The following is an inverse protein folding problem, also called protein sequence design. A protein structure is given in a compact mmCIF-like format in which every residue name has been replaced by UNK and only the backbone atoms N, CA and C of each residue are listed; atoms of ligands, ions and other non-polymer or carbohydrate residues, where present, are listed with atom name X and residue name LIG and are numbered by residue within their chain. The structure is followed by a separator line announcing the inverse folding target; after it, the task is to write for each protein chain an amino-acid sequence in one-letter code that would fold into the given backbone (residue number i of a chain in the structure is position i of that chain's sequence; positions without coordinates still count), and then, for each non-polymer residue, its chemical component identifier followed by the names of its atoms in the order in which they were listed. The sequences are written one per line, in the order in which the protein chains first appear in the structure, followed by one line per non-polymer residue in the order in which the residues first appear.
data_IF_634944753363
#
_entry.id   IF_634944753363
#
_cell.length_a   1.000
_cell.length_b   1.000
_cell.length_c   1.000
_cell.angle_alpha   90.00
_cell.angle_beta   90.00
_cell.angle_gamma   90.00
#
_symmetry.space_group_name_H-M   'P 1'
#
loop_
_entity.id
_entity.type
_entity.pdbx_description
1 polymer ?
#
# COMPACT_ATOMS: atom_id res chain seq x y z
N UNK A 1 14.07 40.60 23.65
CA UNK A 1 12.75 40.91 22.40
C UNK A 1 13.81 41.92 21.67
N UNK A 2 12.38 42.37 20.48
CA UNK A 2 13.35 43.19 19.40
C UNK A 2 12.24 44.83 19.19
N UNK A 3 13.18 45.71 18.77
CA UNK A 3 12.42 47.06 18.54
C UNK A 3 12.60 47.04 16.96
N UNK A 4 12.24 48.04 16.38
CA UNK A 4 12.45 48.32 14.87
C UNK A 4 12.74 49.76 14.91
N UNK A 5 13.87 49.75 14.19
CA UNK A 5 14.23 51.57 14.50
C UNK A 5 15.54 51.73 12.96
N UNK A 6 15.33 52.82 12.11
CA UNK A 6 16.10 53.14 11.54
C UNK A 6 17.77 54.14 11.85
N UNK A 7 17.49 53.70 12.72
CA UNK A 7 18.66 54.81 14.07
C UNK A 7 18.58 56.09 14.11
N UNK A 8 17.04 56.82 13.97
CA UNK A 8 16.92 57.75 14.28
C UNK A 8 15.20 57.93 14.80
N UNK A 9 14.37 56.89 14.32
CA UNK A 9 13.25 56.73 14.60
C UNK A 9 12.85 55.40 15.28
N UNK A 10 11.92 55.18 15.68
CA UNK A 10 11.35 54.09 16.33
C UNK A 10 9.69 53.39 16.23
N UNK A 11 9.21 52.35 15.95
CA UNK A 11 8.05 52.15 16.27
C UNK A 11 7.72 51.99 17.32
N UNK A 12 6.60 53.16 17.25
CA UNK A 12 5.39 53.05 18.40
C UNK A 12 4.18 52.30 18.48
N UNK A 13 3.66 51.34 19.13
CA UNK A 13 1.93 51.73 19.28
C UNK A 13 1.47 53.12 19.28
N UNK A 14 0.01 53.09 18.45
CA UNK A 14 -0.51 53.98 18.65
C UNK A 14 -1.47 54.25 20.18
N UNK A 15 -0.64 54.85 20.99
CA UNK A 15 -1.72 54.99 22.27
C UNK A 15 -3.33 55.30 22.08
N UNK A 16 -3.78 55.86 21.23
CA UNK A 16 -5.37 56.26 21.03
C UNK A 16 -6.34 54.93 20.14
N UNK A 17 -5.20 53.90 19.48
CA UNK A 17 -5.76 53.27 19.02
C UNK A 17 -4.89 51.58 18.53
N UNK A 18 -5.45 50.84 19.80
CA UNK A 18 -4.60 49.17 19.37
C UNK A 18 -4.10 48.89 17.90
N UNK A 19 -2.79 48.41 17.49
CA UNK A 19 -3.00 47.95 16.83
C UNK A 19 -2.45 48.45 15.05
N UNK A 20 -2.43 49.95 15.43
CA UNK A 20 -1.89 50.81 14.63
C UNK A 20 -0.06 51.29 15.10
N UNK A 21 0.59 51.26 14.39
CA UNK A 21 1.79 52.13 14.60
C UNK A 21 2.25 52.66 14.13
N UNK A 22 3.02 54.13 15.16
CA UNK A 22 3.35 55.45 14.55
C UNK A 22 5.31 55.30 14.80
N UNK A 23 5.46 56.32 13.92
CA UNK A 23 7.10 56.85 14.45
C UNK A 23 7.58 57.82 15.58
N UNK A 24 8.05 57.27 16.05
CA UNK A 24 8.72 58.39 17.51
C UNK A 24 9.63 57.84 17.07
N UNK A 25 10.42 58.92 17.99
CA UNK A 25 11.87 59.91 18.16
C UNK A 25 12.89 59.41 19.73
N UNK A 26 11.75 58.82 20.53
CA UNK A 26 11.74 58.69 21.96
C UNK A 26 12.20 56.98 22.08
N UNK A 27 13.31 56.33 22.42
CA UNK A 27 13.44 54.96 22.44
C UNK A 27 12.75 54.12 23.43
N UNK A 28 12.15 55.17 24.52
CA UNK A 28 11.26 54.17 25.59
C UNK A 28 10.23 54.60 25.36
N UNK A 29 9.29 54.87 24.51
CA UNK A 29 8.15 54.75 23.27
C UNK A 29 8.03 53.85 22.42
N UNK A 30 9.05 53.02 22.13
CA UNK A 30 9.02 51.65 21.28
C UNK A 30 8.42 50.67 21.78
N UNK A 31 8.07 50.09 20.56
CA UNK A 31 7.18 48.78 20.87
C UNK A 31 8.19 47.70 21.13
N UNK A 32 8.15 47.12 21.67
CA UNK A 32 8.42 45.67 21.55
C UNK A 32 7.86 44.71 20.79
N UNK A 33 8.41 43.71 19.95
CA UNK A 33 8.08 42.36 18.91
C UNK A 33 8.82 41.24 19.31
N UNK A 34 8.24 40.07 19.24
CA UNK A 34 8.96 39.22 19.10
C UNK A 34 9.31 39.10 17.31
N UNK A 35 10.36 38.31 16.94
CA UNK A 35 11.23 38.17 16.27
C UNK A 35 9.75 38.14 15.01
N UNK A 36 9.12 37.03 15.12
CA UNK A 36 8.24 37.08 14.02
C UNK A 36 7.23 38.28 13.91
N UNK A 37 7.01 38.99 14.87
CA UNK A 37 5.85 39.83 14.68
C UNK A 37 6.69 40.74 14.30
N UNK A 38 8.14 41.38 14.37
CA UNK A 38 9.04 42.62 13.62
C UNK A 38 9.51 42.17 12.42
N UNK A 39 9.59 40.82 12.03
CA UNK A 39 9.36 40.48 10.24
C UNK A 39 8.55 40.42 9.80
N UNK A 40 7.18 39.64 10.63
CA UNK A 40 6.12 39.93 9.45
C UNK A 40 5.70 41.31 9.04
N UNK A 41 6.05 42.57 9.96
CA UNK A 41 5.55 43.92 9.73
C UNK A 41 6.50 44.48 8.62
N UNK A 42 7.71 44.45 8.42
CA UNK A 42 9.16 44.59 7.57
C UNK A 42 8.36 43.74 5.88
N UNK A 43 8.07 42.59 6.22
CA UNK A 43 7.56 41.62 5.15
C UNK A 43 6.69 42.27 4.51
N UNK A 44 5.75 42.61 5.22
CA UNK A 44 4.11 42.81 4.81
C UNK A 44 4.12 43.44 3.23
N UNK A 45 2.87 43.74 2.68
CA UNK A 45 2.49 43.95 1.12
C UNK A 45 2.44 44.82 1.42
N UNK A 46 1.13 45.06 2.73
CA UNK A 46 0.22 46.16 3.00
C UNK A 46 1.19 47.72 2.82
N UNK A 47 -0.04 48.37 1.71
CA UNK A 47 0.50 50.33 1.75
C UNK A 47 0.93 50.73 3.19
N UNK A 48 0.07 50.29 4.31
CA UNK A 48 -0.17 50.85 5.54
C UNK A 48 1.56 50.74 6.29
N UNK A 49 2.05 49.94 6.41
CA UNK A 49 3.62 49.61 6.90
C UNK A 49 4.91 49.87 5.64
N UNK A 50 4.22 50.44 4.65
CA UNK A 50 5.75 50.53 3.94
C UNK A 50 7.02 51.26 4.10
N UNK A 51 6.98 52.00 4.93
CA UNK A 51 7.39 53.17 5.71
C UNK A 51 8.48 52.42 6.75
N UNK A 52 7.88 51.18 7.15
CA UNK A 52 8.46 50.06 8.12
C UNK A 52 9.74 49.62 7.55
N UNK A 53 9.69 48.76 6.23
CA UNK A 53 10.69 48.23 4.94
C UNK A 53 12.17 48.96 5.47
N UNK A 54 12.56 49.69 5.84
CA UNK A 54 13.38 50.60 5.66
C UNK A 54 14.43 50.52 7.17
N UNK A 55 13.58 49.57 8.07
CA UNK A 55 13.83 49.87 9.50
C UNK A 55 14.55 48.77 10.00
N UNK A 56 15.12 48.80 10.96
CA UNK A 56 16.16 47.28 11.36
C UNK A 56 15.98 46.76 12.51
N UNK A 57 15.86 45.59 12.79
CA UNK A 57 15.70 45.13 13.98
C UNK A 57 16.92 45.25 15.04
N UNK A 58 16.57 45.29 16.26
CA UNK A 58 17.37 45.83 17.40
C UNK A 58 17.20 44.86 18.26
N UNK A 59 18.27 43.80 18.76
CA UNK A 59 17.82 43.36 20.18
C UNK A 59 18.00 44.09 21.65
N UNK A 60 17.17 43.88 21.88
CA UNK A 60 16.98 44.72 23.78
C UNK A 60 18.07 43.84 24.75
N UNK A 61 18.39 42.75 24.21
CA UNK A 61 19.48 41.89 25.54
C UNK A 61 20.88 42.99 24.99
N UNK A 62 20.59 43.23 26.84
CA UNK A 62 22.23 43.82 26.59
C UNK A 62 23.07 42.88 26.71
N UNK A 63 24.08 42.53 26.01
CA UNK A 63 25.52 41.97 26.07
C UNK A 63 26.15 41.95 24.49
N UNK A 64 26.96 42.19 24.50
CA UNK A 64 27.79 42.84 23.16
C UNK A 64 27.64 41.78 22.22
N UNK A 65 26.77 42.24 20.70
CA UNK A 65 27.76 42.15 19.40
C UNK A 65 25.80 42.76 18.73
N UNK A 66 26.00 43.75 18.41
CA UNK A 66 25.30 44.34 17.18
C UNK A 66 25.49 43.45 15.98
N UNK A 67 25.23 42.31 15.82
CA UNK A 67 24.80 41.42 14.80
C UNK A 67 23.91 41.45 13.88
N UNK A 68 24.02 42.73 13.11
CA UNK A 68 23.24 43.32 11.92
C UNK A 68 22.73 41.97 11.34
N UNK A 69 22.02 41.11 11.58
CA UNK A 69 21.00 39.97 10.91
C UNK A 69 20.21 40.48 9.85
N UNK A 70 21.26 40.47 8.78
CA UNK A 70 20.10 40.38 7.36
C UNK A 70 18.95 40.11 7.40
N UNK A 71 17.67 40.78 6.84
CA UNK A 71 16.56 40.49 6.39
C UNK A 71 16.52 39.21 5.79
N UNK A 72 17.32 38.73 5.10
CA UNK A 72 17.38 37.92 4.38
C UNK A 72 17.90 36.44 4.41
N UNK A 73 18.41 36.50 6.20
CA UNK A 73 19.00 35.29 6.50
C UNK A 73 17.72 34.08 6.74
N UNK A 74 17.52 33.09 5.68
CA UNK A 74 16.85 31.61 5.82
C UNK A 74 17.19 31.11 6.25
N UNK A 75 18.60 30.68 6.81
CA UNK A 75 19.75 29.61 7.28
C UNK A 75 18.90 29.47 8.79
N UNK A 76 18.97 27.90 8.75
CA UNK A 76 18.64 27.21 10.20
C UNK A 76 20.00 27.08 11.03
N UNK A 77 20.60 28.03 10.80
CA UNK A 77 22.24 27.64 12.28
C UNK A 77 21.28 28.21 13.54
N UNK A 78 21.87 27.47 14.45
CA UNK A 78 21.77 27.25 15.63
C UNK A 78 20.76 26.28 16.32
N UNK A 79 19.42 26.07 15.18
CA UNK A 79 18.36 24.95 15.79
C UNK A 79 19.58 23.73 15.84
N UNK A 80 20.12 23.23 17.11
CA UNK A 80 20.59 21.80 17.01
C UNK A 80 18.47 20.87 17.42
N UNK A 81 18.48 20.10 16.03
CA UNK A 81 17.51 19.28 16.52
C UNK A 81 17.56 18.04 16.48
N UNK A 82 18.38 18.02 18.04
CA UNK A 82 19.07 16.37 18.45
C UNK A 82 17.51 16.12 18.76
N UNK A 83 16.82 16.39 19.21
CA UNK A 83 15.16 15.31 20.10
C UNK A 83 14.64 14.12 18.32
N UNK A 84 15.28 14.32 17.49
CA UNK A 84 14.51 12.99 16.76
C UNK A 84 16.37 12.26 15.99
N UNK A 85 16.53 11.56 17.24
CA UNK A 85 17.27 10.06 16.85
C UNK A 85 16.67 9.25 15.51
N UNK A 86 17.29 9.42 14.35
CA UNK A 86 16.76 8.71 13.17
C UNK A 86 16.56 7.52 13.61
N UNK A 87 15.62 6.52 13.52
CA UNK A 87 15.19 5.61 13.58
C UNK A 87 16.01 4.41 12.24
N UNK A 88 17.87 3.49 12.57
CA UNK A 88 18.61 2.75 11.83
C UNK A 88 17.82 1.39 11.60
N UNK A 89 16.45 1.25 11.78
CA UNK A 89 15.68 0.04 11.91
C UNK A 89 15.01 -0.05 10.51
N UNK A 90 14.81 1.54 9.67
CA UNK A 90 14.21 1.97 8.71
C UNK A 90 15.39 1.27 7.33
N UNK A 91 16.57 1.27 7.77
CA UNK A 91 17.94 0.93 6.51
C UNK A 91 17.47 -0.59 6.84
N UNK A 92 17.58 -1.39 7.56
CA UNK A 92 17.40 -2.69 7.61
C UNK A 92 16.09 -3.40 6.75
N UNK A 93 14.93 -2.47 7.35
CA UNK A 93 13.72 -2.99 6.37
C UNK A 93 13.56 -2.95 5.11
N UNK A 94 14.26 -1.78 4.75
CA UNK A 94 14.68 -1.01 3.14
C UNK A 94 15.26 -2.41 2.58
N UNK A 95 16.40 -2.79 3.02
CA UNK A 95 17.20 -3.93 2.29
C UNK A 95 16.71 -5.05 2.51
N UNK A 96 15.90 -5.45 3.47
CA UNK A 96 15.63 -7.21 3.53
C UNK A 96 14.06 -6.71 2.11
N UNK A 97 13.28 -5.56 2.22
CA UNK A 97 12.73 -5.74 1.14
C UNK A 97 13.11 -5.84 -0.34
N UNK A 98 13.86 -4.93 -0.87
CA UNK A 98 14.83 -5.10 -1.41
C UNK A 98 15.67 -6.93 -1.71
N UNK A 99 16.16 -7.06 -1.34
CA UNK A 99 17.16 -8.43 -0.99
C UNK A 99 15.55 -9.38 -1.65
N UNK A 100 14.53 -9.17 -0.98
CA UNK A 100 13.54 -10.30 -0.79
C UNK A 100 13.00 -10.34 -2.17
N UNK A 101 12.76 -8.58 -2.86
CA UNK A 101 12.26 -8.91 -4.34
C UNK A 101 13.67 -9.04 -5.67
N UNK A 102 14.75 -9.11 -4.88
CA UNK A 102 16.06 -9.52 -6.03
C UNK A 102 15.70 -10.62 -6.06
N UNK A 103 15.67 -11.45 -5.08
CA UNK A 103 15.69 -12.92 -4.99
C UNK A 103 14.70 -13.43 -5.09
N UNK A 104 13.55 -13.06 -5.66
CA UNK A 104 12.36 -13.50 -7.13
C UNK A 104 12.79 -14.30 -8.37
N UNK A 105 12.50 -15.28 -8.57
CA UNK A 105 12.58 -15.81 -9.99
C UNK A 105 11.29 -15.28 -10.59
N UNK A 106 11.84 -14.49 -11.68
CA UNK A 106 11.66 -13.55 -12.67
C UNK A 106 11.23 -13.84 -14.06
N UNK A 107 9.91 -15.08 -13.87
CA UNK A 107 9.65 -15.86 -14.66
C UNK A 107 9.66 -15.31 -16.30
N UNK A 108 9.99 -15.31 -16.93
CA UNK A 108 9.51 -14.31 -18.48
C UNK A 108 8.26 -15.17 -19.21
N UNK A 109 7.40 -14.69 -20.19
CA UNK A 109 6.57 -14.57 -20.66
C UNK A 109 6.70 -16.03 -21.47
N UNK A 110 7.76 -16.69 -22.20
CA UNK A 110 8.08 -17.46 -22.97
C UNK A 110 7.64 -18.86 -21.54
N UNK A 111 8.86 -18.65 -20.52
CA UNK A 111 8.65 -19.77 -19.20
C UNK A 111 7.19 -20.30 -19.26
N UNK A 112 6.47 -18.90 -18.91
CA UNK A 112 5.04 -18.76 -18.47
C UNK A 112 3.91 -19.37 -19.53
N UNK A 113 4.03 -19.23 -20.63
CA UNK A 113 3.96 -20.19 -21.91
C UNK A 113 3.66 -21.57 -21.92
N UNK A 114 5.41 -22.45 -21.91
CA UNK A 114 5.86 -23.55 -21.52
C UNK A 114 4.67 -24.21 -20.59
N UNK A 115 4.88 -23.61 -19.59
CA UNK A 115 4.65 -23.99 -18.08
C UNK A 115 2.98 -23.97 -18.26
N UNK A 116 2.16 -23.10 -18.88
CA UNK A 116 0.82 -23.09 -18.99
C UNK A 116 0.03 -24.07 -20.17
N UNK A 117 1.29 -24.68 -21.36
CA UNK A 117 1.12 -25.23 -22.02
C UNK A 117 0.84 -26.47 -21.29
N UNK A 118 1.98 -27.15 -20.47
CA UNK A 118 2.33 -28.23 -20.02
C UNK A 118 1.04 -28.82 -19.18
N UNK A 119 0.50 -27.56 -18.44
CA UNK A 119 -0.62 -27.94 -17.13
C UNK A 119 -2.06 -27.87 -18.16
N UNK A 120 -1.92 -27.21 -19.06
CA UNK A 120 -3.07 -28.05 -20.01
C UNK A 120 -3.23 -28.77 -20.75
N UNK A 121 -2.45 -29.67 -21.33
CA UNK A 121 -2.24 -31.05 -21.80
C UNK A 121 -2.52 -31.76 -20.34
N UNK A 122 -2.41 -31.57 -19.38
CA UNK A 122 -2.52 -32.72 -18.06
C UNK A 122 -3.63 -32.55 -17.62
N UNK A 123 -4.24 -31.24 -17.39
CA UNK A 123 -5.91 -30.96 -16.72
C UNK A 123 -6.85 -31.89 -18.53
N UNK A 124 -6.37 -31.14 -19.34
CA UNK A 124 -7.37 -32.18 -20.56
C UNK A 124 -7.17 -33.84 -20.54
N UNK A 125 -5.70 -34.66 -19.95
CA UNK A 125 -5.85 -35.93 -19.97
C UNK A 125 -6.74 -36.35 -18.26
N UNK A 126 -6.65 -35.23 -17.91
CA UNK A 126 -7.74 -35.62 -16.14
C UNK A 126 -9.28 -35.12 -16.83
N UNK A 127 -9.64 -34.51 -17.87
CA UNK A 127 -11.10 -34.35 -18.29
C UNK A 127 -11.12 -35.63 -19.06
N UNK A 128 -10.29 -35.69 -19.85
CA UNK A 128 -10.30 -37.61 -20.69
C UNK A 128 -10.42 -38.70 -19.52
N UNK A 129 -9.67 -38.79 -18.69
CA UNK A 129 -9.44 -39.94 -17.50
C UNK A 129 -11.26 -39.66 -16.66
N UNK A 130 -11.80 -38.85 -16.50
CA UNK A 130 -13.42 -38.62 -15.70
C UNK A 130 -14.46 -38.61 -16.43
N UNK A 131 -14.03 -38.72 -18.14
CA UNK A 131 -15.03 -39.09 -18.99
C UNK A 131 -14.84 -40.41 -19.62
N UNK A 132 -13.61 -41.12 -19.21
CA UNK A 132 -13.84 -42.47 -19.62
C UNK A 132 -13.97 -43.32 -18.52
N UNK A 133 -13.85 -42.82 -17.54
CA UNK A 133 -14.54 -43.34 -16.33
C UNK A 133 -16.00 -43.55 -16.37
N UNK A 134 -17.08 -42.24 -16.36
CA UNK A 134 -18.24 -42.15 -16.06
C UNK A 134 -19.13 -43.56 -17.78
N UNK A 135 -18.28 -42.78 -18.53
CA UNK A 135 -18.58 -43.83 -20.21
C UNK A 135 -18.47 -45.55 -19.57
N UNK A 136 -17.06 -46.07 -19.13
CA UNK A 136 -17.24 -47.47 -18.72
C UNK A 136 -18.33 -47.73 -18.11
N UNK A 137 -18.75 -47.17 -16.26
CA UNK A 137 -19.90 -47.41 -15.98
C UNK A 137 -20.89 -47.29 -16.78
N UNK A 138 -21.74 -46.59 -17.30
CA UNK A 138 -22.29 -46.20 -18.85
C UNK A 138 -22.33 -47.79 -19.72
N UNK A 139 -21.59 -47.68 -19.90
CA UNK A 139 -21.53 -49.27 -20.71
C UNK A 139 -21.63 -50.57 -19.89
N UNK A 140 -20.72 -50.63 -18.44
CA UNK A 140 -21.48 -51.95 -17.99
C UNK A 140 -23.24 -51.60 -17.51
N UNK A 141 -23.36 -50.71 -17.18
CA UNK A 141 -24.94 -50.15 -17.24
C UNK A 141 -25.78 -50.94 -18.62
N UNK A 142 -25.36 -50.05 -19.71
CA UNK A 142 -26.03 -51.19 -20.98
C UNK A 142 -25.77 -52.35 -20.96
N UNK A 143 -24.72 -53.67 -20.94
CA UNK A 143 -24.08 -54.98 -20.61
C UNK A 143 -24.74 -55.61 -19.87
N UNK A 144 -24.71 -55.16 -18.86
CA UNK A 144 -25.36 -56.00 -17.78
C UNK A 144 -26.93 -56.01 -17.57
N UNK A 145 -27.59 -55.10 -18.68
CA UNK A 145 -28.91 -55.57 -18.45
C UNK A 145 -29.43 -54.30 -17.49
N UNK A 146 -28.93 -53.08 -17.03
CA UNK A 146 -29.45 -52.10 -16.07
C UNK A 146 -28.82 -52.70 -14.65
N UNK A 147 -28.10 -54.05 -14.42
CA UNK A 147 -27.49 -53.72 -12.89
C UNK A 147 -26.51 -52.90 -12.65
N UNK A 148 -26.56 -52.89 -11.42
CA UNK A 148 -25.52 -52.19 -10.49
C UNK A 148 -24.34 -52.62 -10.64
N UNK A 149 -23.20 -51.95 -10.43
CA UNK A 149 -21.90 -52.69 -9.94
C UNK A 149 -22.02 -52.64 -8.58
N UNK A 150 -21.42 -53.55 -8.21
CA UNK A 150 -21.36 -54.31 -6.66
C UNK A 150 -20.39 -53.02 -5.74
N UNK A 151 -21.51 -52.96 -4.74
CA UNK A 151 -20.81 -51.66 -3.60
C UNK A 151 -18.63 -51.54 -3.64
N UNK A 152 -18.66 -53.06 -3.45
CA UNK A 152 -16.59 -52.57 -3.30
C UNK A 152 -15.98 -52.28 -5.28
N UNK A 153 -17.11 -52.50 -5.90
CA UNK A 153 -16.58 -51.88 -6.74
C UNK A 153 -16.23 -50.18 -7.23
N UNK A 154 -17.84 -50.70 -7.07
CA UNK A 154 -18.22 -48.43 -7.01
C UNK A 154 -17.52 -48.03 -5.92
N UNK A 155 -16.99 -48.31 -4.82
CA UNK A 155 -16.17 -47.80 -3.75
C UNK A 155 -14.56 -47.64 -4.72
N UNK A 156 -14.01 -48.29 -4.92
CA UNK A 156 -12.88 -48.72 -6.09
C UNK A 156 -13.05 -47.00 -6.74
N UNK A 157 -14.09 -47.34 -7.99
CA UNK A 157 -14.08 -46.29 -8.86
C UNK A 157 -14.15 -44.75 -8.37
N UNK A 158 -14.87 -44.83 -7.42
CA UNK A 158 -14.80 -43.21 -6.34
C UNK A 158 -14.01 -42.90 -6.20
N UNK A 159 -12.90 -43.66 -5.57
CA UNK A 159 -11.49 -43.21 -5.17
C UNK A 159 -10.60 -43.13 -6.07
N UNK A 160 -10.93 -43.58 -7.09
CA UNK A 160 -9.96 -43.23 -8.74
C UNK A 160 -10.39 -41.92 -9.05
N UNK A 161 -11.63 -41.68 -9.20
CA UNK A 161 -12.48 -40.43 -9.48
C UNK A 161 -11.92 -39.29 -8.41
N UNK A 162 -12.12 -39.66 -7.45
CA UNK A 162 -11.55 -38.65 -6.25
C UNK A 162 -10.40 -37.84 -6.37
N UNK A 163 -9.26 -39.07 -7.06
CA UNK A 163 -7.98 -38.58 -6.83
C UNK A 163 -7.28 -37.99 -8.38
N UNK A 164 -8.14 -38.27 -9.16
CA UNK A 164 -7.97 -37.53 -10.72
C UNK A 164 -8.74 -36.25 -10.41
N UNK A 165 -9.50 -35.76 -10.02
CA UNK A 165 -10.45 -34.46 -9.70
C UNK A 165 -9.90 -33.95 -8.65
N UNK A 166 -8.91 -34.49 -7.65
CA UNK A 166 -8.02 -33.32 -6.66
C UNK A 166 -6.77 -33.17 -7.25
N UNK A 167 -6.23 -33.79 -8.49
CA UNK A 167 -5.11 -33.58 -9.40
C UNK A 167 -5.93 -32.49 -10.45
N UNK A 168 -6.70 -32.68 -10.93
CA UNK A 168 -7.32 -31.50 -11.46
C UNK A 168 -7.51 -30.38 -11.19
N UNK A 169 -8.10 -29.97 -10.01
CA UNK A 169 -8.28 -29.13 -9.17
C UNK A 169 -6.76 -28.77 -8.60
N UNK A 170 -6.09 -28.88 -8.55
CA UNK A 170 -4.47 -28.44 -8.14
C UNK A 170 -3.96 -27.78 -9.13
N UNK A 171 -4.51 -28.63 -10.66
CA UNK A 171 -3.53 -27.97 -11.74
C UNK A 171 -4.41 -27.03 -12.51
N UNK A 172 -5.96 -26.74 -12.35
CA UNK A 172 -6.58 -25.35 -12.35
C UNK A 172 -6.49 -24.05 -11.94
N UNK A 173 -5.76 -24.74 -10.39
CA UNK A 173 -4.99 -23.41 -9.56
C UNK A 173 -4.08 -22.81 -9.90
N UNK A 174 -2.84 -23.63 -10.36
CA UNK A 174 -1.72 -23.07 -10.91
C UNK A 174 -1.81 -22.76 -12.24
N UNK A 175 -3.00 -23.14 -13.19
CA UNK A 175 -3.35 -22.09 -14.41
C UNK A 175 -3.83 -21.10 -14.45
N UNK A 176 -4.79 -20.87 -13.28
CA UNK A 176 -4.96 -19.27 -12.61
C UNK A 176 -3.94 -18.48 -12.36
N UNK A 177 -2.57 -19.27 -11.34
CA UNK A 177 -1.47 -18.42 -10.82
C UNK A 177 -0.76 -18.00 -12.51
N UNK A 178 -0.85 -18.56 -13.00
CA UNK A 178 0.30 -18.31 -14.64
C UNK A 178 -0.55 -17.39 -15.14
N UNK A 179 -1.69 -17.57 -15.73
CA UNK A 179 -2.56 -16.39 -15.93
C UNK A 179 -2.39 -15.36 -15.46
N UNK A 180 -2.57 -14.85 -14.17
CA UNK A 180 -2.38 -13.58 -13.75
C UNK A 180 -0.62 -13.36 -13.65
N UNK A 181 0.23 -13.96 -13.57
CA UNK A 181 1.54 -13.82 -14.13
C UNK A 181 1.92 -13.28 -15.62
N UNK A 182 1.05 -13.84 -16.72
CA UNK A 182 0.92 -13.15 -18.12
C UNK A 182 0.48 -12.12 -17.89
N UNK A 183 -0.69 -11.95 -17.20
CA UNK A 183 -1.29 -11.02 -17.33
C UNK A 183 -0.53 -9.97 -16.36
N UNK A 184 0.06 -9.80 -15.47
CA UNK A 184 1.33 -8.93 -15.08
C UNK A 184 2.12 -7.99 -16.08
N UNK A 185 2.23 -9.03 -17.02
CA UNK A 185 3.64 -8.98 -17.60
C UNK A 185 2.86 -7.97 -18.76
N UNK A 186 2.41 -8.45 -19.08
CA UNK A 186 1.02 -7.61 -20.42
C UNK A 186 0.97 -6.54 -20.26
N UNK A 187 0.35 -6.01 -18.87
CA UNK A 187 -0.22 -5.12 -18.28
C UNK A 187 0.30 -4.23 -16.84
N UNK A 188 2.03 -5.10 -16.72
CA UNK A 188 2.63 -4.11 -16.50
C UNK A 188 2.12 -3.66 -14.90
N UNK A 189 1.99 -4.85 -13.76
CA UNK A 189 1.57 -4.74 -13.01
C UNK A 189 2.67 -4.22 -12.02
N UNK A 190 2.14 -3.25 -11.03
CA UNK A 190 3.04 -2.91 -9.70
C UNK A 190 2.98 -4.36 -9.08
N UNK A 191 4.24 -4.90 -8.19
CA UNK A 191 4.39 -5.51 -7.38
C UNK A 191 2.79 -5.81 -6.67
N UNK A 192 2.62 -4.59 -5.49
CA UNK A 192 1.21 -5.13 -5.23
C UNK A 192 0.13 -5.24 -5.70
N UNK A 193 0.07 -4.91 -7.44
CA UNK A 193 -1.33 -5.33 -7.80
C UNK A 193 -1.27 -6.83 -7.99
N UNK A 194 0.14 -7.35 -8.45
CA UNK A 194 0.15 -8.56 -8.69
C UNK A 194 0.27 -9.63 -7.43
N UNK A 195 0.61 -9.41 -6.37
CA UNK A 195 0.19 -10.05 -5.11
C UNK A 195 -0.83 -9.67 -4.63
N UNK A 196 -2.03 -8.55 -4.57
CA UNK A 196 -3.48 -8.73 -5.08
C UNK A 196 -4.56 -10.06 -5.93
N UNK A 197 -3.85 -9.36 -6.90
CA UNK A 197 -4.52 -10.37 -8.05
C UNK A 197 -4.64 -11.48 -7.42
N UNK A 198 -3.09 -12.32 -7.43
CA UNK A 198 -2.95 -13.71 -7.11
C UNK A 198 -2.98 -14.01 -5.94
N UNK A 199 -3.76 -13.23 -4.99
CA UNK A 199 -4.61 -13.65 -3.86
C UNK A 199 -5.77 -13.92 -3.98
N UNK A 200 -6.60 -13.28 -5.12
CA UNK A 200 -8.00 -13.70 -5.38
C UNK A 200 -7.69 -14.93 -6.60
N UNK A 201 -6.83 -15.17 -7.32
CA UNK A 201 -6.66 -16.13 -7.80
C UNK A 201 -6.92 -17.67 -7.17
N UNK A 202 -6.63 -17.63 -6.05
CA UNK A 202 -7.25 -18.72 -5.30
C UNK A 202 -8.09 -19.29 -5.01
N UNK A 203 -8.36 -20.74 -5.12
CA UNK A 203 -9.25 -21.77 -5.10
C UNK A 203 -10.61 -21.57 -4.00
N UNK A 204 -11.75 -20.75 -4.63
CA UNK A 204 -12.98 -20.77 -3.62
C UNK A 204 -13.36 -22.03 -3.29
N UNK A 205 -14.26 -21.93 -2.11
CA UNK A 205 -15.22 -23.27 -1.98
C UNK A 205 -16.29 -23.37 -2.81
N UNK A 206 -16.41 -24.86 -3.23
CA UNK A 206 -17.16 -24.99 -4.34
C UNK A 206 -18.73 -25.03 -3.45
N UNK A 207 -19.68 -24.12 -3.68
CA UNK A 207 -21.10 -24.14 -3.30
C UNK A 207 -22.10 -25.18 -4.00
N UNK A 208 -22.60 -26.02 -3.81
CA UNK A 208 -23.62 -27.09 -4.30
C UNK A 208 -24.96 -26.65 -5.23
N UNK A 209 -24.75 -27.00 -6.09
CA UNK A 209 -26.30 -25.93 -6.92
C UNK A 209 -27.61 -27.62 -6.79
N UNK A 210 -27.48 -28.35 -6.65
CA UNK A 210 -28.34 -29.21 -6.92
C UNK A 210 -28.40 -30.08 -5.49
N UNK A 211 -29.74 -30.92 -5.25
CA UNK A 211 -29.70 -31.33 -3.91
C UNK A 211 -29.18 -32.85 -3.71
N UNK A 212 -28.20 -33.27 -5.35
CA UNK A 212 -27.28 -34.48 -5.28
C UNK A 212 -25.78 -33.73 -4.25
N UNK A 213 -25.80 -32.83 -3.81
CA UNK A 213 -24.84 -32.48 -3.51
C UNK A 213 -24.95 -32.49 -2.24
N UNK A 214 -26.17 -32.04 -1.55
CA UNK A 214 -26.55 -32.37 -0.12
C UNK A 214 -26.61 -33.60 0.28
N UNK A 215 -27.15 -34.97 -0.55
CA UNK A 215 -27.15 -35.95 -0.19
C UNK A 215 -25.90 -36.51 -0.29
N UNK A 216 -24.75 -35.96 -1.24
CA UNK A 216 -23.71 -36.82 -1.10
C UNK A 216 -23.02 -36.22 0.33
N UNK A 217 -23.30 -35.12 0.80
CA UNK A 217 -22.33 -35.07 2.62
C UNK A 217 -23.50 -35.42 3.28
N UNK A 218 -24.23 -35.39 2.81
CA UNK A 218 -24.93 -36.17 4.22
C UNK A 218 -24.59 -38.08 3.85
N UNK A 219 -24.79 -38.70 3.14
CA UNK A 219 -23.95 -39.58 2.71
C UNK A 219 -22.52 -39.87 3.44
N UNK A 220 -21.79 -38.75 3.25
CA UNK A 220 -20.25 -39.08 3.47
C UNK A 220 -20.22 -38.91 5.44
N UNK A 221 -21.49 -38.48 6.22
CA UNK A 221 -21.36 -38.01 7.34
C UNK A 221 -21.66 -36.58 7.71
N UNK A 222 -21.38 -35.75 6.66
CA UNK A 222 -20.88 -34.03 6.69
C UNK A 222 -22.12 -33.25 7.20
N UNK A 223 -23.71 -33.89 7.67
CA UNK A 223 -24.96 -33.64 7.29
C UNK A 223 -24.47 -33.06 8.91
N UNK A 224 -24.35 -32.04 9.73
CA UNK A 224 -24.63 -30.68 10.91
C UNK A 224 -23.29 -30.24 11.29
N UNK A 225 -23.21 -29.11 10.97
CA UNK A 225 -22.44 -28.00 11.63
C UNK A 225 -23.12 -26.85 11.05
N UNK A 226 -24.27 -25.71 11.04
CA UNK A 226 -24.62 -24.67 11.23
C UNK A 226 -23.94 -23.95 10.17
N UNK A 227 -24.59 -23.55 8.99
CA UNK A 227 -24.28 -22.47 8.38
C UNK A 227 -25.38 -21.35 8.49
#
# INVERSE_FOLDING_TARGET
MYILSDGKNYVMENPMKIGEYLSTTSPVHAKEFSYKQARALIQSNRKKWAWMKQYHLIGTDEEGDTVEKSVNYRGKANTYNDSSEFDMKILDDINNEAFSILELAAWDKTQLHTYRNLLGIELGRCDSAVSDIEHALQTYNHTSGGKKPQAHKMAKIGYLLAEIRDKHEKIKQVIRYVEVMQQAIDNQFTLEKLKYELSKAKFTEYKGRTKYYQVALDTLGGGSSDL
#
